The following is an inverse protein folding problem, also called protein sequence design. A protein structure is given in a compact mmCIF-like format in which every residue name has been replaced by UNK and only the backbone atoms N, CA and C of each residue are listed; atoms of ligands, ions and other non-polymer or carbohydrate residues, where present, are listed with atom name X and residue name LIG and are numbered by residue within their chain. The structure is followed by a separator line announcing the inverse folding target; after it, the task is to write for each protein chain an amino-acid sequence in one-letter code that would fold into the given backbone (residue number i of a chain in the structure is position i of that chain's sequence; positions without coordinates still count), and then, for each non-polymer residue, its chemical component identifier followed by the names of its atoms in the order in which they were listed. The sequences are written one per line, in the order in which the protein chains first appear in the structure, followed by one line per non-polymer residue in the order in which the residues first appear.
data_IF_286686508965
#
_entry.id   IF_286686508965
#
_cell.length_a   1.000
_cell.length_b   1.000
_cell.length_c   1.000
_cell.angle_alpha   90.00
_cell.angle_beta   90.00
_cell.angle_gamma   90.00
#
_symmetry.space_group_name_H-M   'P 1'
#
loop_
_entity.id
_entity.type
_entity.pdbx_description
1 polymer ?
#
# COMPACT_ATOMS: atom_id res chain seq x y z
N UNK A 1 -33.78 -5.91 2.71
CA UNK A 1 -32.73 -6.57 2.90
C UNK A 1 -32.03 -6.28 1.80
N UNK A 2 -30.61 -5.56 2.00
CA UNK A 2 -29.37 -5.50 1.74
C UNK A 2 -28.65 -4.53 1.43
N UNK A 3 -27.70 -4.45 2.40
CA UNK A 3 -26.38 -3.69 3.00
C UNK A 3 -25.52 -3.58 1.51
N UNK A 4 -24.80 -2.53 0.55
CA UNK A 4 -24.34 -2.76 0.18
C UNK A 4 -22.98 -2.10 0.61
N UNK A 5 -22.34 -3.11 0.35
CA UNK A 5 -20.30 -3.11 0.98
C UNK A 5 -19.99 -2.15 0.73
N UNK A 6 -19.67 -1.42 1.82
CA UNK A 6 -18.87 -0.37 0.97
C UNK A 6 -17.25 -0.40 0.97
N UNK A 7 -16.24 -0.46 -0.07
CA UNK A 7 -15.41 -0.88 -0.66
C UNK A 7 -14.45 0.12 -0.58
N UNK A 8 -14.11 0.25 0.60
CA UNK A 8 -12.89 1.39 0.96
C UNK A 8 -11.64 1.01 -0.27
N UNK A 9 -12.06 1.73 -1.04
CA UNK A 9 -11.00 2.11 -2.00
C UNK A 9 -10.76 3.61 -1.79
N UNK A 10 -9.40 3.53 -0.71
CA UNK A 10 -8.93 4.63 -0.58
C UNK A 10 -7.88 5.12 -1.66
N UNK A 11 -8.00 5.54 -2.60
CA UNK A 11 -7.09 6.27 -3.37
C UNK A 11 -7.14 7.63 -3.50
N UNK A 12 -6.56 8.37 -2.47
CA UNK A 12 -6.28 9.86 -2.21
C UNK A 12 -4.57 9.91 -2.74
N UNK A 13 -4.44 9.69 -3.63
CA UNK A 13 -3.02 10.85 -4.45
C UNK A 13 -3.32 12.01 -4.42
N UNK A 14 -3.01 12.99 -3.64
CA UNK A 14 -3.12 14.44 -4.10
C UNK A 14 -1.37 14.74 -4.05
N UNK A 15 -0.56 14.87 -4.87
CA UNK A 15 0.67 14.81 -5.14
C UNK A 15 0.80 16.59 -4.76
N UNK A 16 0.86 16.90 -3.95
CA UNK A 16 1.64 18.29 -3.41
C UNK A 16 2.77 18.13 -2.62
N UNK A 17 3.70 19.02 -4.13
CA UNK A 17 4.91 19.12 -3.64
C UNK A 17 5.19 20.39 -3.06
N UNK A 18 5.23 19.77 -1.46
CA UNK A 18 5.61 21.17 -0.44
C UNK A 18 6.83 21.28 -0.15
N UNK A 19 7.93 21.59 -0.36
CA UNK A 19 9.14 21.83 0.30
C UNK A 19 9.02 22.73 1.56
N UNK A 20 9.39 22.04 2.56
CA UNK A 20 10.33 22.45 3.95
C UNK A 20 9.20 22.89 5.03
N UNK A 21 7.72 22.42 5.24
CA UNK A 21 7.09 22.27 6.43
C UNK A 21 6.09 20.47 6.47
N UNK A 22 7.28 19.85 6.60
CA UNK A 22 6.33 19.01 6.79
C UNK A 22 5.55 18.85 8.03
N UNK A 23 4.60 18.62 7.56
CA UNK A 23 3.15 18.87 8.88
C UNK A 23 3.28 17.00 9.82
N UNK A 24 3.65 17.22 10.93
CA UNK A 24 3.94 15.88 11.54
C UNK A 24 2.98 15.00 10.82
N UNK A 25 3.44 13.68 10.08
CA UNK A 25 2.33 12.32 9.59
C UNK A 25 1.79 12.20 10.91
N UNK A 26 0.12 12.24 10.70
CA UNK A 26 -0.94 11.89 11.51
C UNK A 26 0.10 10.73 12.16
N UNK A 27 -0.72 10.25 13.22
CA UNK A 27 0.03 9.02 14.05
C UNK A 27 -0.79 7.42 13.49
N UNK A 28 -0.16 6.49 12.64
CA UNK A 28 -0.66 5.51 12.44
C UNK A 28 -1.54 4.60 13.49
N UNK A 29 -2.68 3.74 12.82
CA UNK A 29 -3.56 3.57 13.91
C UNK A 29 -3.07 2.08 14.26
N UNK A 30 -3.64 1.34 15.27
CA UNK A 30 -2.86 -0.04 15.49
C UNK A 30 -3.25 -0.90 14.22
N UNK A 31 -4.77 -0.83 13.88
CA UNK A 31 -5.76 -1.02 12.79
C UNK A 31 -4.96 -0.57 11.38
N UNK A 32 -4.65 0.65 10.68
CA UNK A 32 -3.73 0.50 10.06
C UNK A 32 -2.11 -0.18 9.75
N UNK A 33 -1.70 0.02 11.13
CA UNK A 33 -0.47 -0.94 11.32
C UNK A 33 -0.29 -2.57 10.68
N UNK A 34 -1.68 -3.09 11.12
CA UNK A 34 -1.72 -4.09 11.17
C UNK A 34 -2.21 -5.28 9.77
N UNK A 35 -2.83 -3.95 8.82
CA UNK A 35 -3.27 -4.40 7.75
C UNK A 35 -2.19 -4.12 6.44
N UNK A 36 -0.93 -2.86 7.06
CA UNK A 36 0.59 -2.64 6.39
C UNK A 36 1.34 -4.17 6.07
N UNK A 37 0.62 -4.83 7.80
CA UNK A 37 1.74 -6.15 8.28
C UNK A 37 1.23 -7.47 7.19
N UNK A 38 -0.08 -7.47 7.39
CA UNK A 38 -0.89 -8.36 6.57
C UNK A 38 -0.37 -7.92 5.36
N UNK A 39 -0.38 -7.01 4.88
CA UNK A 39 -0.44 -6.86 3.13
C UNK A 39 1.29 -7.36 3.07
N UNK A 40 2.09 -6.95 3.60
CA UNK A 40 3.63 -7.71 3.41
C UNK A 40 3.22 -9.27 3.66
N UNK A 41 2.69 -9.46 4.55
CA UNK A 41 3.40 -11.09 5.06
C UNK A 41 2.17 -11.82 2.94
N UNK A 42 1.42 -11.27 2.55
CA UNK A 42 0.42 -11.55 1.21
C UNK A 42 1.39 -11.45 0.11
N UNK A 43 2.98 -10.98 0.51
CA UNK A 43 3.53 -11.14 -0.77
C UNK A 43 5.26 -11.75 -0.63
N UNK A 44 4.67 -12.90 0.79
CA UNK A 44 5.93 -13.13 0.70
C UNK A 44 6.76 -12.55 2.10
N UNK A 45 6.61 -11.31 2.44
CA UNK A 45 7.60 -10.01 3.30
C UNK A 45 7.56 -11.39 4.90
N UNK A 46 8.59 -11.48 5.31
CA UNK A 46 9.12 -11.96 6.74
C UNK A 46 9.90 -11.22 7.69
N UNK A 47 9.73 -10.68 8.43
CA UNK A 47 10.71 -9.87 9.36
C UNK A 47 11.90 -10.50 10.50
N UNK A 48 12.01 -11.82 10.15
CA UNK A 48 12.71 -12.98 10.41
C UNK A 48 13.70 -13.35 9.82
N UNK A 49 13.80 -12.69 8.29
CA UNK A 49 14.60 -12.57 7.14
C UNK A 49 15.75 -11.62 7.55
N UNK A 50 16.53 -11.76 8.57
CA UNK A 50 16.98 -10.59 8.83
C UNK A 50 18.57 -10.39 7.62
N UNK A 51 18.78 -11.94 7.08
CA UNK A 51 19.95 -11.85 5.98
C UNK A 51 19.79 -10.93 5.19
N UNK A 52 18.21 -10.98 4.53
CA UNK A 52 18.16 -10.42 3.38
C UNK A 52 17.79 -8.48 3.53
N UNK A 53 18.19 -7.88 4.70
CA UNK A 53 17.28 -6.79 5.43
C UNK A 53 18.53 -5.62 4.68
N UNK A 54 18.34 -4.65 4.27
CA UNK A 54 16.76 -4.35 3.99
C UNK A 54 16.26 -4.68 2.37
N UNK A 55 16.90 -5.15 1.51
CA UNK A 55 16.28 -5.87 0.35
C UNK A 55 14.88 -6.30 0.02
N UNK A 56 14.79 -7.52 1.42
CA UNK A 56 13.65 -7.83 1.51
C UNK A 56 12.37 -7.15 1.48
N UNK A 57 12.26 -6.42 2.11
CA UNK A 57 11.31 -5.54 2.89
C UNK A 57 11.07 -3.81 1.26
N UNK A 58 12.14 -4.04 0.88
CA UNK A 58 12.12 -2.75 -0.51
C UNK A 58 11.28 -3.67 -1.66
N UNK A 59 12.04 -4.93 -1.71
CA UNK A 59 11.19 -6.41 -2.77
C UNK A 59 9.32 -6.49 -2.47
N UNK A 60 9.18 -6.16 -1.23
CA UNK A 60 7.73 -6.52 -0.82
C UNK A 60 7.41 -5.42 -1.45
N UNK A 61 7.42 -4.33 -0.83
CA UNK A 61 6.57 -2.90 -1.13
C UNK A 61 6.54 -2.74 -2.73
N UNK A 62 7.41 -3.06 -3.35
CA UNK A 62 7.29 -3.03 -4.78
C UNK A 62 6.41 -3.87 -5.05
N UNK A 63 6.10 -5.00 -4.57
CA UNK A 63 5.22 -5.94 -5.35
C UNK A 63 3.71 -5.37 -5.15
N UNK A 64 3.48 -4.71 -3.23
CA UNK A 64 2.61 -4.30 -3.26
C UNK A 64 2.19 -3.17 -3.82
N UNK A 65 3.24 -2.04 -4.62
CA UNK A 65 2.59 -0.96 -5.20
C UNK A 65 2.02 -1.48 -6.61
N UNK A 66 2.77 -2.23 -7.30
CA UNK A 66 2.27 -2.99 -8.24
C UNK A 66 0.84 -3.61 -8.50
N UNK A 67 0.60 -4.11 -7.16
CA UNK A 67 -0.55 -4.70 -6.99
C UNK A 67 -1.82 -3.62 -6.90
N UNK A 68 -1.49 -2.76 -6.32
CA UNK A 68 -2.39 -1.33 -5.95
C UNK A 68 -2.09 -0.37 -7.44
N UNK A 69 -1.75 -0.27 -8.16
CA UNK A 69 -1.40 -0.08 -9.61
C UNK A 69 -1.97 -0.90 -11.05
N UNK A 70 -2.82 -1.95 -10.75
CA UNK A 70 -2.85 -2.63 -11.68
C UNK A 70 -3.42 -2.28 -13.19
N UNK A 71 -2.68 -1.85 -13.68
CA UNK A 71 -2.93 -0.96 -14.95
C UNK A 71 -4.28 -1.11 -15.68
N UNK A 72 -4.59 0.29 -16.16
CA UNK A 72 -6.31 -0.08 -16.58
C UNK A 72 -6.67 -1.43 -17.34
N UNK A 73 -7.75 -1.93 -17.01
CA UNK A 73 -8.04 -2.46 -18.12
C UNK A 73 -8.16 -2.20 -19.65
N UNK A 74 -7.66 -3.16 -20.48
CA UNK A 74 -7.35 -2.91 -22.22
C UNK A 74 -9.13 -2.32 -22.43
N UNK A 75 -9.81 -1.19 -22.52
CA UNK A 75 -10.85 -0.95 -22.84
C UNK A 75 -10.44 -0.12 -24.10
N UNK A 76 -10.71 0.22 -24.97
CA UNK A 76 -10.86 0.96 -26.46
C UNK A 76 -9.24 1.07 -26.92
N UNK A 77 -8.80 0.52 -27.65
CA UNK A 77 -8.86 0.80 -29.29
C UNK A 77 -9.27 -0.35 -30.22
N UNK A 78 -10.51 -0.28 -30.34
CA UNK A 78 -10.75 -1.24 -31.73
C UNK A 78 -9.91 -0.39 -33.16
#
# INVERSE_FOLDING_TARGET
MKVLKLAAVAAASVVTITAFAAEPAAPLTRNQVKAELEALHSVGYSPQDWVHYPDNIQAAERKIKSQQNPSEPRTQQR
#
